data_IF_072311312973
#
_entry.id   IF_072311312973
#
_cell.length_a   1.000
_cell.length_b   1.000
_cell.length_c   1.000
_cell.angle_alpha   90.00
_cell.angle_beta   90.00
_cell.angle_gamma   90.00
#
_symmetry.space_group_name_H-M   'P 1'
#
loop_
_entity.id
_entity.type
_entity.pdbx_description
1 polymer ?
#
# COMPACT_ATOMS: atom_id res chain seq x y z
N UNK A 1 13.82 21.49 3.33
CA UNK A 1 13.83 20.52 3.95
C UNK A 1 12.60 19.62 3.29
N UNK A 2 12.99 18.83 2.30
CA UNK A 2 12.43 17.68 1.42
C UNK A 2 12.05 16.69 2.63
N UNK A 3 10.79 16.47 3.05
CA UNK A 3 10.44 15.25 4.26
C UNK A 3 11.06 14.14 3.81
N UNK A 4 11.50 13.44 3.79
CA UNK A 4 11.96 12.11 3.23
C UNK A 4 10.68 10.96 3.44
N UNK A 5 9.62 11.51 1.50
CA UNK A 5 8.37 11.25 2.05
C UNK A 5 8.31 9.08 1.72
N UNK A 6 9.78 8.55 1.63
CA UNK A 6 9.68 7.33 1.39
C UNK A 6 9.58 6.59 2.56
N UNK A 7 10.50 7.49 4.14
CA UNK A 7 10.47 5.96 4.97
C UNK A 7 9.10 5.92 5.74
N UNK A 8 9.01 4.86 6.54
CA UNK A 8 7.78 4.45 7.41
C UNK A 8 8.04 3.53 8.09
N UNK A 9 7.40 3.93 9.63
CA UNK A 9 7.42 3.21 11.04
C UNK A 9 6.48 2.49 10.71
N UNK A 10 7.39 1.21 10.94
CA UNK A 10 6.53 -0.60 10.94
C UNK A 10 6.50 -0.62 12.21
N UNK A 11 7.35 -0.24 13.48
CA UNK A 11 6.75 -0.28 14.62
C UNK A 11 8.28 -0.17 15.52
N UNK A 12 8.38 -0.73 16.81
CA UNK A 12 9.46 -0.66 17.49
C UNK A 12 9.96 -1.44 17.93
N UNK A 13 11.52 -1.58 18.24
CA UNK A 13 12.43 -2.32 18.66
C UNK A 13 12.06 -2.82 20.40
N UNK A 14 11.90 -4.36 20.07
CA UNK A 14 10.78 -4.96 21.43
C UNK A 14 12.13 -4.98 22.36
N UNK A 15 13.45 -5.34 22.10
CA UNK A 15 14.62 -5.27 22.20
C UNK A 15 15.24 -4.17 23.45
N UNK A 16 15.46 -3.12 22.87
CA UNK A 16 15.45 -1.57 23.28
C UNK A 16 13.54 -1.09 24.05
N UNK A 17 12.94 -1.49 23.60
CA UNK A 17 11.37 -1.01 24.89
C UNK A 17 11.60 -1.53 26.12
N UNK A 18 11.78 -3.33 26.22
CA UNK A 18 12.13 -3.38 27.45
C UNK A 18 13.00 -2.81 28.38
N UNK A 19 14.32 -2.02 28.04
CA UNK A 19 15.18 -1.14 28.59
C UNK A 19 14.46 0.42 28.86
N UNK A 20 12.83 0.62 28.51
CA UNK A 20 12.83 1.45 28.30
C UNK A 20 12.33 2.27 27.24
N UNK A 21 13.24 2.47 26.47
CA UNK A 21 13.75 3.27 25.58
C UNK A 21 12.82 2.67 24.24
N UNK A 22 11.88 3.74 23.64
CA UNK A 22 11.22 3.93 22.49
C UNK A 22 12.24 4.07 21.15
N UNK A 23 12.57 2.58 20.17
CA UNK A 23 13.45 3.14 18.56
C UNK A 23 12.26 2.86 18.17
N UNK A 24 11.97 3.17 17.35
CA UNK A 24 11.02 3.13 16.43
C UNK A 24 11.96 2.62 15.00
N UNK A 25 11.12 1.37 14.15
CA UNK A 25 11.56 0.45 13.18
C UNK A 25 10.95 1.29 11.77
N UNK A 26 11.74 1.21 10.74
CA UNK A 26 11.55 2.01 9.66
C UNK A 26 12.04 1.53 8.96
N UNK A 27 11.22 1.35 7.48
CA UNK A 27 11.43 0.75 5.86
C UNK A 27 11.43 2.56 5.52
N UNK A 28 12.55 2.21 4.21
CA UNK A 28 12.59 3.14 3.48
C UNK A 28 12.32 2.73 1.67
N UNK A 29 11.31 2.61 1.37
CA UNK A 29 10.42 2.66 0.38
C UNK A 29 11.22 3.62 -0.83
N UNK A 30 12.15 4.30 -0.91
CA UNK A 30 12.86 3.87 -1.98
C UNK A 30 14.18 3.21 -2.34
N UNK A 31 14.50 2.49 -1.37
CA UNK A 31 15.68 0.89 -1.33
C UNK A 31 14.96 -0.03 -1.89
N UNK A 32 13.76 0.40 -0.89
CA UNK A 32 12.47 -1.45 -0.88
C UNK A 32 11.30 -1.06 -1.10
N UNK A 33 11.00 -1.06 -2.53
CA UNK A 33 9.76 -0.36 -3.29
C UNK A 33 8.38 -1.45 -2.78
N UNK A 34 8.95 -2.83 -2.18
CA UNK A 34 7.78 -3.31 -1.90
C UNK A 34 7.96 -4.03 -0.55
N UNK A 35 6.51 -4.15 -0.22
CA UNK A 35 6.74 -4.69 1.04
C UNK A 35 5.32 -5.65 1.46
N UNK A 36 5.38 -7.15 1.74
CA UNK A 36 4.37 -7.83 1.69
C UNK A 36 4.62 -8.05 3.72
N UNK A 37 3.07 -8.21 3.88
CA UNK A 37 2.33 -8.17 5.55
C UNK A 37 1.72 -9.47 5.06
N UNK A 38 2.29 -10.60 6.21
CA UNK A 38 1.88 -12.10 6.22
C UNK A 38 1.43 -11.82 7.82
N UNK A 39 0.02 -12.77 7.75
CA UNK A 39 0.06 -12.64 9.77
C UNK A 39 -1.37 -13.52 9.57
N UNK A 40 -1.51 -14.44 10.31
CA UNK A 40 -2.80 -14.77 10.78
C UNK A 40 -3.81 -14.04 11.24
N UNK A 41 -5.02 -14.80 10.98
CA UNK A 41 -6.54 -13.78 10.93
C UNK A 41 -6.22 -13.49 12.47
N UNK A 42 -6.48 -11.73 12.54
CA UNK A 42 -6.69 -11.43 14.35
C UNK A 42 -5.12 -10.94 14.72
N UNK A 43 -4.04 -11.31 14.03
CA UNK A 43 -3.20 -10.80 14.57
C UNK A 43 -2.10 -9.41 14.52
N UNK A 44 -3.28 -8.66 14.09
CA UNK A 44 -3.43 -7.34 13.76
C UNK A 44 -2.95 -6.40 12.13
N UNK A 45 -2.88 -7.48 11.84
CA UNK A 45 -2.73 -7.06 9.60
C UNK A 45 -2.90 -5.56 9.61
N UNK A 46 -4.63 -5.67 9.76
CA UNK A 46 -5.10 -4.45 9.59
C UNK A 46 -4.69 -3.03 10.47
N UNK A 47 -4.42 -3.54 11.41
CA UNK A 47 -4.26 -2.81 12.54
C UNK A 47 -2.68 -1.91 12.10
N UNK A 48 -1.86 -2.70 11.80
CA UNK A 48 -0.79 -2.36 11.07
C UNK A 48 -0.72 -1.97 9.99
N UNK A 49 -1.70 -2.03 8.91
CA UNK A 49 -2.14 -1.27 7.70
C UNK A 49 -2.45 0.06 7.72
N UNK A 50 -3.45 -0.11 8.94
CA UNK A 50 -3.70 1.36 9.10
C UNK A 50 -2.91 2.37 9.56
N UNK A 51 -1.84 1.66 10.25
CA UNK A 51 -0.75 2.74 11.16
C UNK A 51 0.03 3.10 9.64
N UNK A 52 0.37 2.27 8.65
CA UNK A 52 1.44 2.71 7.75
C UNK A 52 0.37 3.33 6.95
N UNK A 53 -0.79 3.58 6.46
CA UNK A 53 -1.76 4.26 5.87
C UNK A 53 -1.78 5.59 6.43
N UNK A 54 -1.94 5.91 7.54
CA UNK A 54 -1.95 7.25 8.11
C UNK A 54 -0.75 7.68 7.95
N UNK A 55 0.24 7.37 8.00
CA UNK A 55 1.69 7.89 7.47
C UNK A 55 1.77 8.16 6.30
N UNK A 56 1.34 7.94 5.25
CA UNK A 56 1.25 7.87 3.78
C UNK A 56 0.14 8.80 3.65
N UNK A 57 -0.52 8.71 4.60
CA UNK A 57 -1.60 9.99 3.77
C UNK A 57 -1.81 11.71 4.69
N UNK A 58 -0.63 11.70 5.30
CA UNK A 58 0.05 12.54 5.55
C UNK A 58 1.09 13.38 4.85
N UNK A 59 1.42 12.88 4.03
CA UNK A 59 2.59 13.09 2.47
C UNK A 59 1.60 13.47 1.45
N UNK A 60 2.26 14.13 0.74
CA UNK A 60 2.48 15.10 -0.66
C UNK A 60 2.53 13.90 -1.21
N UNK A 61 1.37 12.78 -1.50
CA UNK A 61 2.03 11.69 -1.85
C UNK A 61 0.52 10.68 -3.07
N UNK A 62 0.85 10.34 -3.79
CA UNK A 62 -0.52 9.94 -4.62
C UNK A 62 -0.86 8.55 -3.59
N UNK A 63 -2.08 7.97 -2.77
CA UNK A 63 -2.14 6.54 -2.12
C UNK A 63 -3.46 5.80 -3.35
N UNK A 64 -2.98 5.08 -3.62
CA UNK A 64 -4.27 3.97 -4.13
C UNK A 64 -4.45 3.05 -3.21
N UNK A 65 -5.70 2.37 -2.12
CA UNK A 65 -6.04 1.77 -1.44
C UNK A 65 -6.83 0.83 -2.26
N UNK A 66 -6.97 -0.52 -2.16
CA UNK A 66 -7.71 -1.54 -2.77
C UNK A 66 -8.09 -2.63 -1.69
N UNK A 67 -9.30 -2.33 -1.26
CA UNK A 67 -9.71 -3.39 0.04
C UNK A 67 -10.63 -4.23 -1.06
N UNK A 68 -10.42 -5.79 -1.13
CA UNK A 68 -10.98 -6.73 -1.37
C UNK A 68 -12.00 -7.25 -0.82
N UNK A 69 -11.91 -7.01 0.92
CA UNK A 69 -13.24 -7.36 1.42
C UNK A 69 -14.54 -6.05 1.45
N UNK A 70 -13.88 -4.64 1.07
CA UNK A 70 -14.61 -3.18 1.30
C UNK A 70 -14.89 -3.05 2.98
N UNK A 71 -13.93 -3.85 3.79
CA UNK A 71 -14.61 -3.27 5.12
C UNK A 71 -13.45 -3.38 6.04
N UNK A 72 -12.53 -3.30 5.86
CA UNK A 72 -11.32 -2.83 6.44
C UNK A 72 -11.01 -1.76 7.00
N UNK A 73 -11.49 -0.76 5.48
CA UNK A 73 -10.53 0.38 5.79
C UNK A 73 -11.71 1.46 5.73
N UNK A 74 -13.15 1.80 6.67
CA UNK A 74 -14.03 2.28 6.08
C UNK A 74 -13.43 3.97 6.60
N UNK A 75 -12.83 4.18 7.34
CA UNK A 75 -12.11 5.30 7.47
C UNK A 75 -11.31 5.83 6.18
N UNK A 76 -11.55 5.55 4.98
CA UNK A 76 -11.37 5.60 3.73
C UNK A 76 -11.99 6.06 2.90
N UNK A 77 -13.56 5.68 3.11
CA UNK A 77 -14.63 5.98 2.22
C UNK A 77 -14.93 6.79 1.04
N UNK A 78 -14.32 7.83 1.54
CA UNK A 78 -14.19 9.46 1.31
C UNK A 78 -12.88 9.61 0.34
N UNK A 79 -11.99 8.60 0.12
CA UNK A 79 -10.73 8.70 -0.46
C UNK A 79 -11.19 8.47 -2.03
N UNK A 80 -10.82 9.43 -2.88
CA UNK A 80 -11.27 9.41 -4.29
C UNK A 80 -10.73 7.88 -4.93
N UNK A 81 -9.32 7.36 -4.42
CA UNK A 81 -8.56 6.68 -4.72
C UNK A 81 -8.55 5.42 -4.19
N UNK A 82 -10.30 5.12 -3.52
CA UNK A 82 -10.30 3.80 -2.86
C UNK A 82 -11.18 2.93 -3.40
N UNK A 83 -10.74 1.71 -3.82
CA UNK A 83 -11.20 0.65 -4.46
C UNK A 83 -11.97 -0.50 -3.49
N UNK A 84 -12.77 -1.07 -3.70
CA UNK A 84 -13.57 -1.69 -3.20
C UNK A 84 -13.76 -3.59 -4.41
N UNK A 85 -13.75 -4.17 -3.74
CA UNK A 85 -14.41 -5.82 -3.90
C UNK A 85 -13.99 -5.97 -5.41
N UNK A 86 -15.10 -5.52 -6.56
CA UNK A 86 -14.94 -6.16 -7.99
C UNK A 86 -13.85 -5.08 -8.69
N UNK A 87 -13.88 -3.82 -7.97
CA UNK A 87 -12.88 -3.01 -8.54
C UNK A 87 -11.53 -2.50 -7.94
N UNK A 88 -11.28 -3.31 -7.37
CA UNK A 88 -9.22 -3.81 -6.79
C UNK A 88 -8.64 -3.77 -7.94
N UNK A 89 -9.56 -4.68 -9.42
CA UNK A 89 -8.53 -4.27 -10.83
C UNK A 89 -8.33 -3.41 -11.08
N UNK A 90 -9.10 -2.44 -11.24
CA UNK A 90 -9.03 -0.98 -11.71
C UNK A 90 -8.19 -0.23 -11.02
N UNK A 91 -7.92 -0.52 -9.34
CA UNK A 91 -6.99 0.05 -8.94
C UNK A 91 -5.41 -0.36 -9.45
N UNK A 92 -4.98 -1.53 -9.33
CA UNK A 92 -3.90 -2.23 -10.49
C UNK A 92 -3.71 -1.65 -11.67
N UNK A 93 -4.74 -1.32 -12.38
CA UNK A 93 -5.06 -0.77 -14.03
C UNK A 93 -4.55 0.77 -14.31
N UNK A 94 -5.20 1.43 -13.03
CA UNK A 94 -4.81 2.74 -12.41
C UNK A 94 -3.08 2.67 -12.33
N UNK A 95 -2.62 2.37 -11.94
CA UNK A 95 -1.11 2.31 -11.09
C UNK A 95 -0.40 1.87 -12.72
N UNK A 96 -0.77 0.81 -13.44
CA UNK A 96 -0.23 0.26 -14.52
C UNK A 96 -0.04 1.24 -15.22
N UNK A 97 -1.26 2.11 -15.78
CA UNK A 97 -1.58 3.28 -17.00
C UNK A 97 -0.54 4.71 -16.57
N UNK A 98 -0.32 4.51 -15.35
CA UNK A 98 0.67 5.63 -14.54
C UNK A 98 2.27 5.19 -14.80
N UNK A 99 2.35 3.86 -14.78
CA UNK A 99 3.78 3.66 -14.89
C UNK A 99 3.32 3.36 -15.92
N UNK A 100 3.34 2.90 -17.47
CA UNK A 100 3.33 3.48 -18.76
C UNK A 100 3.46 4.67 -19.09
N UNK A 101 2.75 5.61 -18.70
CA UNK A 101 2.88 7.06 -18.81
C UNK A 101 3.67 7.58 -18.67
N UNK A 102 4.75 7.49 -17.34
CA UNK A 102 6.07 7.71 -16.79
C UNK A 102 7.02 7.15 -17.85
N UNK A 103 6.85 5.65 -18.19
CA UNK A 103 7.82 5.66 -19.00
C UNK A 103 7.96 5.99 -20.28
N UNK A 104 6.74 6.14 -20.76
CA UNK A 104 6.76 6.92 -22.32
C UNK A 104 7.31 8.28 -22.12
N UNK A 105 7.31 9.10 -20.90
CA UNK A 105 7.73 10.56 -20.86
C UNK A 105 8.67 10.56 -20.29
N UNK A 106 9.29 9.68 -19.69
CA UNK A 106 10.75 9.83 -19.26
C UNK A 106 12.26 9.81 -19.44
N UNK A 107 12.76 11.10 -19.11
CA UNK A 107 13.82 12.10 -19.27
C UNK A 107 14.68 11.68 -18.45
N UNK A 108 16.25 11.79 -18.55
CA UNK A 108 17.24 12.21 -17.72
C UNK A 108 17.04 13.08 -16.15
N UNK A 109 16.04 13.86 -16.50
CA UNK A 109 15.91 14.89 -15.18
C UNK A 109 14.20 14.62 -15.14
N UNK A 110 13.91 13.57 -15.28
CA UNK A 110 12.20 13.27 -14.95
C UNK A 110 12.63 12.81 -13.06
N UNK A 111 11.98 13.60 -12.25
CA UNK A 111 11.34 13.47 -11.00
C UNK A 111 9.72 13.11 -10.86
N UNK A 112 9.60 12.10 -10.14
CA UNK A 112 8.12 11.81 -10.23
C UNK A 112 7.60 11.55 -8.75
N UNK A 113 6.42 12.10 -8.46
CA UNK A 113 6.05 11.81 -7.00
C UNK A 113 6.00 10.62 -6.69
N UNK A 114 5.81 9.78 -5.74
CA UNK A 114 5.66 8.39 -5.32
C UNK A 114 4.39 7.56 -5.08
N UNK A 115 4.24 6.73 -5.79
CA UNK A 115 2.40 6.24 -5.95
C UNK A 115 2.58 5.20 -5.10
N UNK A 116 1.86 5.45 -3.95
CA UNK A 116 1.40 4.05 -3.25
C UNK A 116 0.76 3.14 -3.50
N UNK A 117 0.58 2.32 -3.70
CA UNK A 117 -0.46 0.87 -4.13
C UNK A 117 -0.70 0.37 -2.71
N UNK A 118 -1.27 0.13 -1.93
CA UNK A 118 -1.81 -0.87 -0.87
C UNK A 118 -2.64 -1.78 -1.31
N UNK A 119 -2.78 -2.95 -1.37
CA UNK A 119 -3.67 -3.90 -1.27
C UNK A 119 -3.95 -5.21 -0.37
N UNK A 120 -5.26 -5.12 0.15
CA UNK A 120 -5.39 -5.73 1.39
C UNK A 120 -6.08 -6.87 0.57
N UNK A 121 -6.23 -8.15 1.58
CA UNK A 121 -6.61 -9.59 1.06
C UNK A 121 -6.16 -10.41 -0.38
N UNK A 122 -4.92 -9.49 -0.72
CA UNK A 122 -3.98 -10.08 -1.91
C UNK A 122 -4.50 -12.06 -2.34
N UNK A 123 -4.42 -12.93 -1.51
CA UNK A 123 -4.77 -14.10 -1.97
C UNK A 123 -6.03 -14.37 -2.81
N UNK A 124 -7.50 -13.51 -1.93
CA UNK A 124 -8.70 -13.67 -2.38
C UNK A 124 -8.88 -12.60 -3.55
N UNK A 125 -8.24 -11.39 -3.53
CA UNK A 125 -7.95 -11.34 -5.27
C UNK A 125 -7.79 -11.93 -6.44
N UNK A 126 -6.60 -12.50 -5.98
CA UNK A 126 -5.75 -13.75 -6.88
C UNK A 126 -6.58 -14.60 -7.05
N UNK A 127 -7.04 -15.03 -6.31
CA UNK A 127 -7.94 -16.20 -6.27
C UNK A 127 -9.82 -15.67 -7.37
N UNK A 128 -9.92 -14.75 -6.66
CA UNK A 128 -11.39 -14.49 -7.86
C UNK A 128 -10.83 -14.10 -9.63
N UNK A 129 -9.81 -13.78 -9.99
CA UNK A 129 -9.32 -13.35 -11.36
C UNK A 129 -9.06 -15.30 -11.72
N UNK A 130 -8.14 -16.32 -11.09
CA UNK A 130 -8.44 -16.86 -11.54
C UNK A 130 -9.64 -17.56 -12.02
N UNK A 131 -10.79 -17.36 -11.13
CA UNK A 131 -11.89 -18.19 -11.20
C UNK A 131 -13.10 -17.73 -12.41
N UNK A 132 -12.66 -15.83 -13.21
CA UNK A 132 -12.93 -15.13 -14.07
C UNK A 132 -12.85 -15.65 -15.51
N UNK A 133 -11.23 -16.37 -15.48
CA UNK A 133 -10.70 -16.97 -16.49
C UNK A 133 -11.38 -18.19 -16.96
N UNK A 134 -11.69 -19.07 -15.89
CA UNK A 134 -12.44 -20.57 -15.96
C UNK A 134 -14.00 -20.27 -16.79
N UNK A 135 -14.46 -19.15 -16.26
CA UNK A 135 -15.99 -19.00 -16.73
C UNK A 135 -16.30 -17.94 -17.82
N UNK A 136 -14.76 -17.62 -18.49
CA UNK A 136 -14.37 -17.28 -20.29
C UNK A 136 -14.07 -17.87 -21.04
N UNK A 137 -13.68 -19.35 -20.81
CA UNK A 137 -13.35 -20.61 -21.88
C UNK A 137 -14.24 -21.26 -21.67
#
# INVERSE_FOLDING_TARGET
MRFDSSKLTVGVDLSILSQGVKVPVTVDFSSVPHMLIVAPSGSGKTYLLTYILGQIAKKSVKLILADFKGIDFIEFNDCRNYYKHNSVGEAVDCVFDELQNRMANASVNSEYEPIYLCIDEWSGFLSSLAVKKEQDN
#
